data_IF_059009542434
#
_entry.id   IF_059009542434
#
_cell.length_a   1.000
_cell.length_b   1.000
_cell.length_c   1.000
_cell.angle_alpha   90.00
_cell.angle_beta   90.00
_cell.angle_gamma   90.00
#
_symmetry.space_group_name_H-M   'P 1'
#
loop_
_entity.id
_entity.type
_entity.pdbx_description
1 polymer ?
#
# COMPACT_ATOMS: atom_id res chain seq x y z
N UNK A 1 5.45 -9.40 -15.25
CA UNK A 1 5.46 -8.30 -14.27
C UNK A 1 7.46 -8.67 -13.73
N UNK A 2 7.47 -9.67 -13.80
CA UNK A 2 9.00 -10.58 -12.77
C UNK A 2 9.59 -10.50 -13.50
N UNK A 3 9.75 -10.56 -15.19
CA UNK A 3 10.80 -10.78 -15.92
C UNK A 3 11.05 -9.16 -16.71
N UNK A 4 10.53 -8.15 -16.55
CA UNK A 4 10.41 -6.83 -16.84
C UNK A 4 10.95 -6.20 -15.36
N UNK A 5 10.70 -6.29 -14.19
CA UNK A 5 11.00 -6.13 -13.02
C UNK A 5 12.77 -6.82 -12.99
N UNK A 6 13.45 -8.00 -13.26
CA UNK A 6 14.29 -7.73 -14.03
C UNK A 6 15.68 -7.51 -14.83
N UNK A 7 14.29 -7.16 -15.72
CA UNK A 7 15.33 -6.21 -16.63
C UNK A 7 15.86 -4.79 -16.36
N UNK A 8 14.39 -4.48 -15.57
CA UNK A 8 14.85 -3.44 -14.85
C UNK A 8 16.02 -3.24 -13.61
N UNK A 9 16.35 -4.15 -13.03
CA UNK A 9 17.30 -4.57 -12.17
C UNK A 9 18.34 -4.24 -12.74
N UNK A 10 18.78 -5.35 -14.26
CA UNK A 10 19.97 -5.65 -14.59
C UNK A 10 20.52 -4.23 -15.42
N UNK A 11 19.36 -3.58 -16.27
CA UNK A 11 19.83 -2.66 -17.21
C UNK A 11 18.62 -1.45 -17.19
N UNK A 12 18.63 -0.96 -15.80
CA UNK A 12 17.67 0.90 -15.46
C UNK A 12 16.37 0.58 -16.46
N UNK A 13 16.25 1.80 -16.08
CA UNK A 13 14.91 2.38 -16.57
C UNK A 13 14.67 1.59 -17.60
N UNK A 14 13.33 0.99 -18.21
CA UNK A 14 12.64 0.97 -19.76
C UNK A 14 11.49 1.72 -19.96
N UNK A 15 11.51 2.13 -20.96
CA UNK A 15 10.45 3.33 -21.47
C UNK A 15 10.10 2.71 -23.14
N UNK A 16 8.26 2.68 -23.35
CA UNK A 16 7.91 2.82 -24.62
C UNK A 16 7.02 3.91 -24.71
N UNK A 17 6.92 4.53 -25.95
CA UNK A 17 5.95 5.68 -25.91
C UNK A 17 4.72 4.74 -27.15
N UNK A 18 3.31 4.86 -26.80
CA UNK A 18 2.45 4.34 -27.51
C UNK A 18 1.90 4.61 -28.80
N UNK A 19 1.73 3.60 -29.83
CA UNK A 19 1.10 3.82 -31.01
C UNK A 19 2.12 4.49 -31.83
N UNK A 20 3.65 4.64 -31.39
CA UNK A 20 4.88 4.90 -32.59
C UNK A 20 4.56 6.74 -32.60
N UNK A 21 3.62 7.19 -31.70
CA UNK A 21 3.73 8.73 -30.96
C UNK A 21 4.99 9.19 -31.38
N UNK A 22 5.57 10.77 -31.65
CA UNK A 22 6.79 10.97 -30.57
C UNK A 22 6.65 11.41 -29.64
N UNK A 23 7.69 11.30 -28.22
CA UNK A 23 7.85 11.73 -27.02
C UNK A 23 7.13 13.09 -26.87
N UNK A 24 6.29 13.27 -25.87
CA UNK A 24 5.15 14.47 -25.29
C UNK A 24 4.25 14.43 -25.98
N UNK A 25 3.61 13.64 -26.87
CA UNK A 25 2.31 13.56 -27.76
C UNK A 25 2.03 12.05 -27.36
N UNK A 26 2.52 10.91 -27.41
CA UNK A 26 1.78 9.92 -27.22
C UNK A 26 2.33 9.24 -25.73
N UNK A 27 1.70 8.36 -25.31
CA UNK A 27 1.59 8.03 -23.65
C UNK A 27 2.73 7.27 -23.06
N UNK A 28 3.96 7.91 -22.68
CA UNK A 28 5.10 7.06 -22.07
C UNK A 28 4.05 6.05 -21.18
N UNK A 29 4.84 4.53 -21.42
CA UNK A 29 4.87 3.76 -20.52
C UNK A 29 6.07 3.34 -20.14
N UNK A 30 6.63 3.77 -18.57
CA UNK A 30 7.59 4.11 -18.01
C UNK A 30 7.97 2.80 -16.95
N UNK A 31 8.61 1.61 -17.38
CA UNK A 31 9.48 0.91 -15.67
C UNK A 31 10.84 0.95 -15.23
N UNK A 32 10.68 2.14 -13.78
CA UNK A 32 11.93 2.03 -13.22
C UNK A 32 11.95 1.38 -11.65
N UNK A 33 12.83 1.04 -10.96
CA UNK A 33 12.67 0.50 -10.12
C UNK A 33 11.10 0.52 -9.28
N UNK A 34 10.90 1.61 -9.09
CA UNK A 34 9.75 1.56 -7.88
C UNK A 34 8.68 1.37 -8.66
N UNK A 35 8.36 1.77 -10.09
CA UNK A 35 6.85 1.11 -10.49
C UNK A 35 7.18 -0.78 -10.41
N UNK A 36 8.45 -1.36 -10.98
CA UNK A 36 8.60 -2.39 -11.13
C UNK A 36 8.45 -3.53 -9.80
N UNK A 37 8.95 -2.80 -8.60
CA UNK A 37 8.65 -3.07 -7.29
C UNK A 37 7.18 -3.12 -7.29
N UNK A 38 6.42 -2.10 -6.99
CA UNK A 38 5.25 -2.05 -6.35
C UNK A 38 3.79 -3.26 -7.67
N UNK A 39 4.41 -3.14 -9.13
CA UNK A 39 3.60 -4.08 -9.40
C UNK A 39 4.20 -5.44 -9.45
N UNK A 40 5.34 -5.93 -8.80
CA UNK A 40 5.90 -7.10 -8.60
C UNK A 40 4.89 -7.89 -7.22
N UNK A 41 4.87 -6.87 -6.20
CA UNK A 41 4.06 -6.87 -5.20
C UNK A 41 2.76 -6.99 -5.39
N UNK A 42 1.88 -5.83 -6.34
CA UNK A 42 0.48 -6.31 -6.31
C UNK A 42 0.18 -7.62 -6.85
N UNK A 43 1.16 -7.98 -8.16
CA UNK A 43 0.68 -8.98 -8.85
C UNK A 43 0.97 -10.03 -7.99
N UNK A 44 1.95 -10.30 -7.48
CA UNK A 44 1.78 -11.34 -6.16
C UNK A 44 0.70 -11.49 -5.38
N UNK A 45 0.27 -10.37 -4.59
CA UNK A 45 -1.12 -10.42 -4.02
C UNK A 45 -1.99 -11.31 -4.54
N UNK A 46 -2.27 -10.46 -5.64
CA UNK A 46 -3.59 -10.66 -6.52
C UNK A 46 -3.49 -12.08 -7.06
N UNK A 47 -2.34 -13.00 -7.42
CA UNK A 47 -2.11 -14.32 -7.60
C UNK A 47 -2.50 -14.77 -6.03
N UNK A 48 -2.20 -14.51 -5.14
CA UNK A 48 -2.05 -15.27 -3.83
C UNK A 48 -3.75 -15.28 -2.96
N UNK A 49 -4.72 -14.12 -3.76
CA UNK A 49 -6.27 -13.99 -3.59
C UNK A 49 -6.67 -14.73 -4.31
N UNK A 50 -6.39 -14.57 -5.77
CA UNK A 50 -6.49 -15.78 -6.56
C UNK A 50 -7.13 -16.88 -6.29
N UNK A 51 -5.79 -17.41 -5.96
CA UNK A 51 -5.41 -19.14 -5.78
C UNK A 51 -6.34 -19.42 -4.18
N UNK A 52 -5.91 -18.73 -3.58
CA UNK A 52 -6.91 -18.58 -2.18
C UNK A 52 -8.46 -18.80 -2.57
N UNK A 53 -9.00 -17.91 -3.19
CA UNK A 53 -10.53 -18.44 -3.60
C UNK A 53 -10.53 -19.64 -4.75
N UNK A 54 -10.21 -19.95 -5.07
CA UNK A 54 -9.99 -21.13 -6.47
C UNK A 54 -9.88 -22.56 -5.37
N UNK A 55 -8.93 -22.44 -4.50
CA UNK A 55 -8.79 -23.59 -4.03
C UNK A 55 -9.50 -23.41 -2.76
N UNK A 56 -10.42 -22.61 -2.51
CA UNK A 56 -11.59 -22.39 -1.21
C UNK A 56 -13.28 -22.61 -2.06
N UNK A 57 -13.01 -22.97 -3.53
CA UNK A 57 -14.34 -22.21 -3.92
C UNK A 57 -14.91 -21.04 -4.18
N UNK A 58 -14.39 -20.86 -5.74
CA UNK A 58 -15.44 -19.82 -6.36
C UNK A 58 -16.65 -19.36 -6.11
N UNK A 59 -17.36 -18.40 -5.10
CA UNK A 59 -18.11 -17.89 -4.56
C UNK A 59 -19.37 -17.16 -5.93
N UNK A 60 -18.54 -16.30 -6.64
CA UNK A 60 -19.18 -15.94 -8.03
C UNK A 60 -18.01 -15.64 -8.87
N UNK A 61 -18.60 -16.28 -9.93
CA UNK A 61 -18.19 -16.60 -11.65
C UNK A 61 -17.24 -14.84 -11.62
N UNK A 62 -17.73 -14.03 -11.12
CA UNK A 62 -16.84 -12.89 -11.30
C UNK A 62 -15.59 -12.85 -10.75
N UNK A 63 -15.49 -13.36 -9.70
CA UNK A 63 -14.20 -12.63 -9.11
C UNK A 63 -12.91 -12.85 -9.77
N UNK A 64 -12.53 -13.86 -10.69
CA UNK A 64 -11.43 -14.25 -11.09
C UNK A 64 -11.00 -12.97 -12.30
N UNK A 65 -12.47 -12.86 -13.08
CA UNK A 65 -12.31 -11.27 -13.76
C UNK A 65 -12.08 -10.09 -13.17
N UNK A 66 -12.42 -9.89 -12.18
CA UNK A 66 -12.55 -8.77 -11.51
C UNK A 66 -11.01 -8.73 -10.51
N UNK A 67 -10.09 -10.02 -10.32
CA UNK A 67 -9.21 -9.89 -9.89
C UNK A 67 -8.10 -9.71 -11.10
N UNK A 68 -8.52 -10.07 -12.57
CA UNK A 68 -7.61 -9.40 -13.24
C UNK A 68 -7.86 -8.15 -14.08
N UNK A 69 -8.99 -7.54 -13.94
CA UNK A 69 -9.21 -6.06 -13.78
C UNK A 69 -8.36 -5.22 -13.38
N UNK A 70 -8.60 -6.05 -12.21
CA UNK A 70 -7.48 -4.93 -10.57
C UNK A 70 -6.20 -5.19 -10.71
N UNK A 71 -5.78 -6.43 -11.75
CA UNK A 71 -3.79 -7.12 -11.82
C UNK A 71 -3.95 -5.87 -13.29
N UNK A 72 -5.08 -5.60 -14.26
CA UNK A 72 -4.37 -4.65 -15.32
C UNK A 72 -4.21 -3.33 -14.49
N UNK A 73 -5.10 -2.62 -14.02
CA UNK A 73 -5.65 -1.43 -13.70
C UNK A 73 -4.15 -0.97 -12.66
N UNK A 74 -3.73 -2.25 -11.72
CA UNK A 74 -3.11 -1.89 -10.77
C UNK A 74 -1.14 -2.07 -11.40
N UNK A 75 -1.23 -2.36 -12.63
CA UNK A 75 0.10 -3.21 -13.48
C UNK A 75 0.03 -1.86 -14.19
N UNK A 76 -1.16 -1.29 -14.70
CA UNK A 76 -0.81 0.22 -15.98
C UNK A 76 -0.45 1.51 -14.99
N UNK A 77 -1.35 1.68 -13.59
CA UNK A 77 -0.96 2.49 -12.98
C UNK A 77 0.62 2.61 -12.36
N UNK A 78 0.88 1.46 -12.21
CA UNK A 78 2.54 1.90 -11.60
C UNK A 78 3.87 1.84 -12.49
N UNK A 79 3.09 1.55 -13.96
CA UNK A 79 3.65 1.40 -15.17
C UNK A 79 3.83 2.19 -16.30
N UNK A 80 3.07 3.50 -15.56
CA UNK A 80 2.77 4.43 -16.63
C UNK A 80 3.70 5.89 -16.31
N UNK A 81 4.08 6.69 -17.62
CA UNK A 81 5.12 7.76 -17.65
C UNK A 81 4.15 9.32 -17.89
N UNK A 82 2.45 9.08 -18.02
CA UNK A 82 1.88 9.73 -17.90
C UNK A 82 0.77 10.19 -16.68
N UNK A 83 0.77 11.53 -16.03
CA UNK A 83 -0.16 11.88 -15.15
C UNK A 83 -1.71 11.64 -15.54
N UNK A 84 -2.13 11.77 -16.90
CA UNK A 84 -3.63 10.97 -16.95
C UNK A 84 -3.74 10.17 -17.16
N UNK A 85 -2.95 9.21 -17.66
CA UNK A 85 -2.90 7.82 -17.69
C UNK A 85 -2.84 7.15 -16.53
N UNK A 86 -2.34 7.55 -15.83
CA UNK A 86 -2.07 7.03 -13.94
C UNK A 86 -3.70 7.27 -13.37
N UNK A 87 -3.92 8.17 -13.93
CA UNK A 87 -6.05 8.80 -13.44
C UNK A 87 -6.82 7.53 -14.00
N UNK A 88 -6.90 7.23 -15.43
CA UNK A 88 -7.32 6.23 -15.68
C UNK A 88 -7.31 5.22 -15.29
N UNK A 89 -5.88 4.55 -15.16
CA UNK A 89 -5.41 3.28 -14.47
C UNK A 89 -5.46 3.02 -13.06
N UNK A 90 -6.09 4.41 -12.19
CA UNK A 90 -6.82 4.79 -11.20
C UNK A 90 -8.20 4.30 -10.86
N UNK A 91 -8.46 4.91 -12.29
CA UNK A 91 -9.73 4.77 -12.11
C UNK A 91 -10.61 3.06 -12.21
N UNK A 92 -9.71 2.51 -12.97
CA UNK A 92 -9.97 1.16 -13.56
C UNK A 92 -9.97 0.24 -12.33
N UNK A 93 -9.33 0.45 -11.77
CA UNK A 93 -8.73 0.34 -10.48
C UNK A 93 -9.67 0.01 -8.99
N UNK A 94 -10.06 1.34 -9.02
CA UNK A 94 -10.97 2.06 -7.97
C UNK A 94 -12.77 1.87 -8.59
N UNK A 95 -12.76 0.97 -9.72
CA UNK A 95 -14.22 0.81 -10.09
C UNK A 95 -13.96 -0.75 -10.19
N UNK A 96 -13.22 -1.05 -10.23
CA UNK A 96 -13.04 -3.20 -9.65
C UNK A 96 -13.50 -3.18 -8.06
N UNK A 97 -12.93 -2.11 -7.48
CA UNK A 97 -12.29 -2.29 -6.09
C UNK A 97 -13.91 -2.53 -5.57
N UNK A 98 -14.43 -1.09 -5.99
CA UNK A 98 -16.21 -1.24 -5.74
C UNK A 98 -16.92 -2.20 -6.03
N UNK A 99 -16.55 -2.75 -6.93
CA UNK A 99 -17.92 -4.19 -7.62
C UNK A 99 -17.36 -5.41 -6.35
N UNK A 100 -15.61 -5.36 -6.41
CA UNK A 100 -15.23 -6.17 -5.78
C UNK A 100 -15.92 -5.87 -4.06
N UNK A 101 -15.82 -5.07 -3.28
CA UNK A 101 -16.25 -4.71 -2.02
C UNK A 101 -18.05 -4.63 -1.84
N UNK A 102 -18.34 -5.43 -2.77
CA UNK A 102 -20.11 -5.46 -3.23
C UNK A 102 -19.91 -7.11 -3.05
N UNK A 103 -19.34 -7.73 -3.22
CA UNK A 103 -18.76 -9.08 -3.10
C UNK A 103 -19.51 -10.19 -2.28
N UNK A 104 -20.72 -10.98 -2.29
CA UNK A 104 -21.16 -11.94 -1.57
C UNK A 104 -22.41 -11.38 -1.11
N UNK A 105 -23.48 -10.18 -2.02
CA UNK A 105 -24.47 -9.52 -2.29
C UNK A 105 -25.45 -9.13 -0.56
N UNK A 106 -24.94 -9.14 0.88
CA UNK A 106 -25.10 -8.47 1.62
C UNK A 106 -25.93 -7.13 1.88
N UNK A 107 -26.90 -7.00 2.37
CA UNK A 107 -26.89 -5.64 2.21
C UNK A 107 -26.10 -4.51 2.75
N UNK A 108 -25.18 -5.22 3.94
CA UNK A 108 -24.06 -3.88 4.57
C UNK A 108 -23.09 -4.16 3.52
N UNK A 109 -23.05 -5.41 2.48
CA UNK A 109 -21.30 -4.96 1.87
C UNK A 109 -21.83 -4.26 0.94
N UNK A 110 -23.21 -3.76 0.91
CA UNK A 110 -23.39 -2.90 -0.42
C UNK A 110 -23.32 -1.81 0.17
N UNK A 111 -23.91 -1.39 0.85
CA UNK A 111 -23.88 0.25 2.09
C UNK A 111 -22.51 0.40 2.87
N UNK A 112 -21.50 -0.39 2.85
CA UNK A 112 -19.85 -0.27 3.01
C UNK A 112 -19.24 0.21 1.29
N UNK A 113 -19.84 -0.66 0.46
CA UNK A 113 -18.91 -0.53 -0.92
C UNK A 113 -19.28 0.97 -1.25
N UNK A 114 -20.88 1.53 -1.54
CA UNK A 114 -21.34 2.77 -1.43
C UNK A 114 -20.43 3.77 -0.79
N UNK A 115 -20.31 2.97 0.37
CA UNK A 115 -19.41 4.60 1.04
C UNK A 115 -17.91 4.44 1.03
N UNK A 116 -17.20 3.58 0.44
CA UNK A 116 -16.10 2.83 -0.40
C UNK A 116 -16.31 4.16 -1.90
N UNK A 117 -17.49 3.93 -2.55
CA UNK A 117 -17.10 4.50 -3.73
C UNK A 117 -17.44 5.74 -3.64
N UNK A 118 -18.13 6.45 -2.99
CA UNK A 118 -18.41 8.16 -3.04
C UNK A 118 -17.46 8.56 -2.05
N UNK A 119 -16.61 8.34 -1.48
CA UNK A 119 -15.25 8.44 -0.62
C UNK A 119 -14.14 8.65 -1.12
N UNK A 120 -13.95 7.60 -2.14
CA UNK A 120 -13.20 7.48 -3.22
C UNK A 120 -13.37 8.20 -4.65
N UNK A 121 -14.35 8.48 -5.06
CA UNK A 121 -14.79 9.30 -6.47
C UNK A 121 -14.58 10.93 -5.67
N UNK A 122 -15.14 11.37 -4.45
CA UNK A 122 -14.54 12.59 -3.93
C UNK A 122 -12.54 12.75 -3.75
N UNK A 123 -11.74 11.41 -3.71
CA UNK A 123 -10.37 11.82 -4.29
C UNK A 123 -10.16 11.68 -5.63
N UNK A 124 -11.18 11.08 -6.49
CA UNK A 124 -10.90 11.00 -7.39
C UNK A 124 -10.63 12.43 -8.61
N UNK A 125 -12.03 13.11 -7.72
CA UNK A 125 -12.12 14.29 -8.42
C UNK A 125 -11.12 15.42 -8.24
N UNK A 126 -10.61 15.12 -6.97
CA UNK A 126 -9.34 15.96 -5.95
C UNK A 126 -8.11 15.78 -7.11
N UNK A 127 -8.12 14.58 -7.48
CA UNK A 127 -6.72 13.87 -8.46
C UNK A 127 -7.03 14.82 -9.57
N UNK A 128 -8.48 15.05 -10.63
CA UNK A 128 -8.65 14.79 -11.61
C UNK A 128 -7.97 16.54 -11.61
N UNK A 129 -9.02 17.08 -10.82
CA UNK A 129 -8.66 19.10 -10.95
C UNK A 129 -7.24 19.28 -10.56
N UNK A 130 -6.09 18.06 -9.77
CA UNK A 130 -5.02 18.50 -9.57
C UNK A 130 -4.62 18.47 -11.10
N UNK A 131 -4.41 17.36 -11.99
CA UNK A 131 -4.38 17.09 -13.17
C UNK A 131 -4.63 18.04 -14.29
N UNK A 132 -5.77 18.90 -14.17
CA UNK A 132 -6.23 19.65 -14.85
C UNK A 132 -5.34 21.30 -15.08
N UNK A 133 -5.15 21.30 -12.96
CA UNK A 133 -4.34 22.59 -12.81
C UNK A 133 -2.68 22.15 -13.20
N UNK A 134 -2.36 21.33 -13.23
CA UNK A 134 -0.86 20.52 -13.64
C UNK A 134 -0.56 21.42 -14.91
N UNK A 135 -1.54 20.33 -16.24
CA UNK A 135 -1.67 20.82 -17.22
C UNK A 135 -1.83 22.26 -17.84
N UNK A 136 -2.55 22.80 -16.97
CA UNK A 136 -2.84 23.98 -16.95
C UNK A 136 -1.52 24.87 -17.00
N UNK A 137 -0.38 24.94 -16.40
CA UNK A 137 0.74 25.21 -15.69
C UNK A 137 2.02 24.89 -16.28
N UNK A 138 1.90 23.30 -16.67
CA UNK A 138 3.00 22.74 -17.46
C UNK A 138 2.81 22.57 -18.91
N UNK A 139 1.81 22.73 -19.13
CA UNK A 139 1.14 22.34 -20.54
C UNK A 139 1.35 20.61 -21.33
N UNK A 140 1.92 20.17 -20.09
CA UNK A 140 2.54 18.40 -20.72
C UNK A 140 1.71 17.80 -19.40
N UNK A 141 1.59 16.22 -20.09
CA UNK A 141 1.67 15.48 -18.62
C UNK A 141 2.40 14.24 -18.71
N UNK A 142 3.22 14.65 -19.07
CA UNK A 142 4.35 13.73 -19.27
C UNK A 142 5.14 14.02 -18.12
N UNK A 143 5.22 12.76 -16.93
CA UNK A 143 5.51 12.96 -15.94
C UNK A 143 7.19 13.62 -15.72
N UNK A 144 7.99 13.15 -16.72
CA UNK A 144 9.22 13.86 -16.77
C UNK A 144 9.48 15.00 -17.42
N UNK A 145 8.66 15.34 -18.04
CA UNK A 145 8.69 16.75 -18.87
C UNK A 145 7.87 17.71 -17.81
N UNK A 146 6.99 17.44 -16.97
CA UNK A 146 6.00 17.93 -15.25
C UNK A 146 7.10 18.33 -14.78
N UNK A 147 7.92 17.23 -14.22
CA UNK A 147 9.03 17.80 -13.21
C UNK A 147 9.89 18.60 -13.18
N UNK A 148 10.33 18.77 -14.96
CA UNK A 148 11.03 19.91 -15.29
C UNK A 148 10.30 21.13 -14.76
N UNK A 149 8.99 21.55 -15.33
CA UNK A 149 8.35 22.51 -15.73
C UNK A 149 7.76 23.03 -14.20
N UNK A 150 7.20 22.21 -13.83
CA UNK A 150 7.28 22.96 -11.93
C UNK A 150 7.66 23.61 -11.37
N UNK A 151 9.00 23.47 -11.71
CA UNK A 151 10.02 24.75 -11.08
C UNK A 151 10.16 26.04 -11.80
N UNK A 152 9.27 26.25 -12.80
CA UNK A 152 8.73 27.09 -13.34
C UNK A 152 7.81 27.94 -12.89
N UNK A 153 6.90 27.31 -12.24
CA UNK A 153 5.47 27.64 -12.53
C UNK A 153 5.57 28.37 -10.96
N UNK A 154 4.64 29.48 -10.57
CA UNK A 154 4.55 30.04 -9.11
C UNK A 154 4.64 29.43 -8.20
N UNK A 155 4.81 29.41 -7.53
CA UNK A 155 5.62 28.06 -6.46
C UNK A 155 3.92 27.87 -5.09
N UNK A 156 3.23 29.05 -5.08
CA UNK A 156 1.90 28.79 -4.18
C UNK A 156 0.91 28.07 -5.13
N UNK A 157 0.66 28.21 -6.42
CA UNK A 157 0.06 27.89 -7.70
C UNK A 157 0.44 25.88 -7.47
N UNK A 158 1.37 25.98 -7.62
CA UNK A 158 2.70 24.64 -7.17
C UNK A 158 2.15 23.19 -6.04
N UNK A 159 2.39 24.72 -5.08
CA UNK A 159 2.14 24.16 -3.53
C UNK A 159 0.52 23.92 -3.93
N UNK A 160 -0.20 24.47 -4.22
CA UNK A 160 -2.13 24.04 -4.06
C UNK A 160 -2.41 22.63 -4.64
N UNK A 161 -1.74 22.29 -6.27
CA UNK A 161 -1.30 21.12 -6.60
C UNK A 161 -1.42 20.23 -6.10
N UNK A 162 0.29 19.99 -5.52
CA UNK A 162 0.66 19.24 -4.75
C UNK A 162 -0.33 18.65 -3.23
N UNK A 163 -0.78 19.63 -2.86
CA UNK A 163 -1.84 19.99 -1.89
C UNK A 163 -3.20 19.00 -2.52
N UNK A 164 -3.78 19.11 -3.41
CA UNK A 164 -4.93 18.49 -4.30
C UNK A 164 -4.17 16.55 -4.47
N UNK A 165 -3.17 16.33 -4.50
CA UNK A 165 -2.85 15.25 -4.73
C UNK A 165 -2.33 14.46 -3.52
N UNK A 166 -1.65 15.36 -2.84
CA UNK A 166 -1.75 14.48 -1.51
C UNK A 166 -2.76 14.48 -0.56
N UNK A 167 -3.70 14.69 -1.01
CA UNK A 167 -5.14 14.46 -0.26
C UNK A 167 -6.04 13.70 -0.92
N UNK A 168 -5.73 13.58 -2.30
CA UNK A 168 -6.14 12.56 -3.01
C UNK A 168 -5.66 10.83 -2.68
N UNK A 169 -4.15 11.01 -2.54
CA UNK A 169 -3.85 9.53 -2.24
C UNK A 169 -3.71 9.56 -0.59
N UNK A 170 -3.96 10.57 0.29
CA UNK A 170 -4.27 10.41 1.57
C UNK A 170 -5.44 9.76 1.97
N UNK A 171 -6.47 10.25 0.61
CA UNK A 171 -8.42 9.49 1.29
C UNK A 171 -8.17 8.04 0.66
N UNK A 172 -7.09 7.94 -0.17
CA UNK A 172 -6.77 6.24 -0.25
C UNK A 172 -5.76 5.16 0.24
N UNK A 173 -5.17 5.79 1.08
CA UNK A 173 -4.17 5.74 1.66
C UNK A 173 -5.28 4.88 3.47
N UNK A 174 -6.31 5.98 3.79
CA UNK A 174 -6.86 6.06 4.32
C UNK A 174 -6.01 6.53 5.82
N UNK A 175 -5.42 7.53 5.89
CA UNK A 175 -4.60 7.92 6.97
C UNK A 175 -5.29 9.13 7.85
N UNK A 176 -5.35 9.39 8.79
CA UNK A 176 -6.00 10.49 9.48
C UNK A 176 -5.90 12.20 9.19
N UNK A 177 -6.63 12.31 8.80
CA UNK A 177 -8.07 12.04 9.57
C UNK A 177 -9.59 11.49 8.10
N UNK A 178 -8.62 10.90 7.29
CA UNK A 178 -9.32 10.35 5.94
C UNK A 178 -9.68 9.06 5.69
N UNK A 179 -9.45 8.52 7.12
CA UNK A 179 -9.57 6.76 7.14
C UNK A 179 -11.44 6.59 7.52
N UNK A 180 -11.99 7.21 7.27
CA UNK A 180 -13.20 6.76 8.10
C UNK A 180 -14.11 5.49 7.41
N UNK A 181 -14.16 5.62 5.85
CA UNK A 181 -14.47 4.59 5.00
C UNK A 181 -13.61 3.21 5.09
N UNK A 182 -12.49 3.25 5.45
CA UNK A 182 -11.84 1.96 5.57
C UNK A 182 -11.84 0.55 6.34
N UNK A 183 -12.26 1.25 7.76
CA UNK A 183 -12.76 0.24 8.88
C UNK A 183 -14.04 -0.05 8.25
N UNK A 184 -15.20 -0.43 7.90
CA UNK A 184 -16.38 -0.66 7.46
C UNK A 184 -16.12 -1.45 6.92
N UNK A 185 -15.47 -0.84 5.08
CA UNK A 185 -15.02 -1.69 4.45
C UNK A 185 -14.59 -2.94 4.22
N UNK A 186 -13.39 -2.82 4.98
CA UNK A 186 -12.55 -3.99 5.57
C UNK A 186 -13.07 -5.04 6.39
N UNK A 187 -13.86 -4.86 7.37
CA UNK A 187 -14.37 -5.65 8.19
C UNK A 187 -15.63 -6.29 7.42
N UNK A 188 -16.62 -5.26 6.51
CA UNK A 188 -17.90 -5.99 6.55
C UNK A 188 -17.34 -6.87 4.73
N UNK A 189 -16.26 -6.70 4.28
CA UNK A 189 -15.93 -7.72 3.11
C UNK A 189 -15.58 -8.80 3.57
N UNK A 190 -15.68 -9.88 2.33
CA UNK A 190 -15.00 -10.76 2.27
C UNK A 190 -13.46 -11.10 2.84
N UNK A 191 -13.09 -11.89 3.42
CA UNK A 191 -11.28 -11.74 3.80
C UNK A 191 -10.60 -12.06 2.66
N UNK A 192 -10.94 -12.54 1.59
CA UNK A 192 -10.40 -12.30 -0.25
C UNK A 192 -10.27 -11.04 -0.79
N UNK A 193 -11.49 -10.40 -0.69
CA UNK A 193 -11.36 -8.86 -0.74
C UNK A 193 -10.65 -7.56 -0.16
N UNK A 194 -10.95 -8.15 1.20
CA UNK A 194 -10.13 -6.99 2.06
C UNK A 194 -8.56 -7.61 2.48
N UNK A 195 -8.35 -8.57 1.82
CA UNK A 195 -6.79 -8.83 1.24
C UNK A 195 -6.49 -8.24 -0.26
N UNK A 196 -7.28 -8.12 -0.75
CA UNK A 196 -6.84 -7.46 -2.10
C UNK A 196 -6.98 -5.68 -1.97
N UNK A 197 -7.89 -5.36 -1.22
CA UNK A 197 -8.14 -3.92 -1.17
C UNK A 197 -7.14 -3.53 -0.14
N UNK A 198 -6.53 -4.27 1.27
CA UNK A 198 -5.44 -3.70 1.81
C UNK A 198 -4.39 -3.79 1.06
N UNK A 199 -3.99 -5.88 0.76
CA UNK A 199 -2.13 -5.65 0.22
C UNK A 199 -2.20 -5.70 -1.27
N UNK A 200 -3.54 -4.79 -1.80
CA UNK A 200 -2.81 -4.39 -3.54
C UNK A 200 -3.40 -3.08 -3.61
N UNK A 201 -4.43 -2.73 -3.53
CA UNK A 201 -5.20 -1.55 -3.39
C UNK A 201 -4.99 -0.20 -3.04
N UNK A 202 -4.49 -0.50 -1.59
CA UNK A 202 -4.23 0.28 -1.06
C UNK A 202 -2.55 1.28 -1.46
N UNK A 203 -1.91 0.38 -1.70
CA UNK A 203 -0.34 0.73 -2.53
C UNK A 203 -0.83 1.86 -3.69
N UNK A 204 -1.69 2.05 -4.04
CA UNK A 204 -1.90 3.54 -5.01
C UNK A 204 -1.56 4.64 -3.98
N UNK A 205 -1.87 4.57 -2.90
CA UNK A 205 -1.59 5.42 -2.07
C UNK A 205 -0.28 5.69 -1.88
N UNK A 206 0.35 4.97 -1.26
CA UNK A 206 1.74 4.97 -0.66
C UNK A 206 2.53 4.76 -2.37
N UNK A 207 2.15 4.64 -3.69
CA UNK A 207 3.04 4.87 -4.44
C UNK A 207 2.90 5.93 -5.18
N UNK A 208 1.46 6.84 -5.02
CA UNK A 208 0.93 7.97 -5.35
C UNK A 208 1.53 8.92 -4.15
N UNK A 209 2.15 8.90 -3.39
CA UNK A 209 2.75 9.86 -1.89
C UNK A 209 3.98 9.86 -2.67
N UNK A 210 4.65 8.60 -2.91
CA UNK A 210 6.32 8.48 -3.40
C UNK A 210 6.59 9.04 -4.93
N UNK A 211 5.50 8.80 -5.94
CA UNK A 211 5.79 9.30 -7.40
C UNK A 211 5.70 10.61 -7.92
N UNK A 212 4.09 11.22 -6.75
CA UNK A 212 4.21 12.45 -7.07
C UNK A 212 4.97 13.68 -5.71
N UNK A 213 4.76 13.40 -4.85
CA UNK A 213 5.27 13.61 -3.75
C UNK A 213 7.09 13.92 -3.94
N UNK A 214 7.47 12.36 -3.66
CA UNK A 214 9.02 12.91 -4.06
C UNK A 214 9.75 12.97 -4.87
N UNK A 215 9.27 12.85 -6.06
CA UNK A 215 9.76 12.97 -7.62
C UNK A 215 9.06 14.16 -8.15
N UNK A 216 7.79 14.47 -8.54
CA UNK A 216 7.36 15.58 -9.24
C UNK A 216 7.16 16.68 -8.47
N UNK A 217 7.04 16.41 -6.85
CA UNK A 217 6.45 17.88 -6.22
C UNK A 217 7.88 17.79 -4.67
N UNK A 218 9.23 17.46 -4.79
CA UNK A 218 10.28 17.37 -3.66
C UNK A 218 10.14 18.46 -2.85
N UNK A 219 10.23 19.49 -3.41
CA UNK A 219 10.28 21.11 -2.91
C UNK A 219 9.38 21.05 -1.99
N UNK A 220 7.73 21.11 -2.50
CA UNK A 220 6.44 21.19 -1.97
C UNK A 220 6.90 19.82 -0.72
N UNK A 221 6.59 18.76 -1.13
CA UNK A 221 7.12 17.88 -0.07
C UNK A 221 7.88 18.17 1.23
N UNK A 222 9.28 18.76 0.76
CA UNK A 222 10.13 19.53 2.17
C UNK A 222 9.64 20.34 3.05
N UNK A 223 8.90 20.97 2.10
CA UNK A 223 8.47 22.43 2.76
C UNK A 223 6.91 21.85 3.80
N UNK A 224 6.01 21.03 3.32
CA UNK A 224 5.22 20.19 4.12
C UNK A 224 5.80 19.11 5.22
N UNK A 225 6.51 18.88 5.40
CA UNK A 225 7.13 17.85 6.31
C UNK A 225 6.88 17.91 7.44
N UNK A 226 6.82 18.68 8.23
CA UNK A 226 6.07 19.31 9.67
C UNK A 226 4.88 18.16 9.71
N UNK A 227 3.84 18.67 8.37
CA UNK A 227 2.44 18.65 9.07
C UNK A 227 2.76 17.01 8.24
N UNK A 228 3.27 16.57 7.68
CA UNK A 228 3.31 15.07 6.96
C UNK A 228 3.50 14.05 8.56
N UNK A 229 4.34 14.72 9.03
CA UNK A 229 5.08 14.10 10.41
C UNK A 229 4.13 14.36 11.32
N UNK A 230 3.54 15.17 11.82
CA UNK A 230 2.27 15.48 12.30
C UNK A 230 0.89 14.55 12.07
N UNK A 231 0.55 14.14 10.52
CA UNK A 231 -0.45 13.59 10.32
C UNK A 231 -0.27 11.71 10.44
N UNK A 232 0.87 11.87 10.08
CA UNK A 232 1.59 10.20 10.22
C UNK A 232 1.98 9.98 11.84
N UNK A 233 2.09 10.85 12.77
CA UNK A 233 2.29 10.57 14.16
C UNK A 233 0.65 10.30 14.66
N UNK A 234 0.23 11.06 14.58
CA UNK A 234 -1.35 10.71 14.74
C UNK A 234 -1.91 9.63 14.14
N UNK A 235 -1.75 9.41 12.96
CA UNK A 235 -1.90 8.48 12.08
C UNK A 235 -1.80 7.04 12.91
N UNK A 236 -0.43 7.25 13.04
CA UNK A 236 0.11 5.93 13.88
C UNK A 236 -0.61 5.48 15.60
N UNK A 237 -0.56 6.31 16.02
CA UNK A 237 -1.21 6.29 17.73
C UNK A 237 -2.45 5.95 17.42
N UNK A 238 -3.30 6.79 16.54
CA UNK A 238 -5.04 6.55 16.45
C UNK A 238 -5.45 5.17 15.87
N UNK A 239 -4.07 4.74 14.68
CA UNK A 239 -4.86 3.19 14.44
C UNK A 239 -4.60 2.32 15.20
N UNK A 240 -3.19 2.41 16.24
CA UNK A 240 -3.04 1.63 16.87
C UNK A 240 -3.87 1.43 18.17
N UNK A 241 -4.30 2.22 18.57
CA UNK A 241 -5.14 2.88 20.23
C UNK A 241 -6.39 1.91 19.68
N UNK A 242 -7.33 2.47 18.60
CA UNK A 242 -8.48 1.76 18.04
C UNK A 242 -8.13 0.45 17.76
N UNK A 243 -7.62 0.09 16.86
CA UNK A 243 -7.24 -1.66 16.77
C UNK A 243 -6.99 -2.00 17.93
N UNK A 244 -6.50 -2.06 19.28
CA UNK A 244 -6.36 -2.19 20.73
C UNK A 244 -7.60 -2.87 20.88
N UNK A 245 -8.54 -1.76 21.00
CA UNK A 245 -10.22 -1.33 21.17
C UNK A 245 -11.57 -3.33 20.38
N UNK A 246 -10.83 -2.90 18.85
CA UNK A 246 -11.43 -3.94 18.27
C UNK A 246 -11.36 -5.36 18.87
N UNK A 247 -12.63 -6.26 18.62
CA UNK A 247 -12.52 -7.38 19.17
C UNK A 247 -12.12 -8.57 18.13
N UNK A 248 -12.90 -7.97 16.86
CA UNK A 248 -12.75 -8.74 15.39
C UNK A 248 -11.46 -9.07 14.96
N UNK A 249 -10.40 -10.48 14.66
CA UNK A 249 -9.27 -10.26 13.35
C UNK A 249 -9.99 -8.85 12.17
N UNK A 250 -10.67 -8.95 11.25
CA UNK A 250 -10.85 -7.82 10.52
C UNK A 250 -11.08 -6.76 10.76
N UNK A 251 -11.75 -6.31 11.88
CA UNK A 251 -11.53 -4.88 12.48
C UNK A 251 -10.36 -4.64 12.81
N UNK A 252 -9.16 -5.21 13.83
CA UNK A 252 -8.08 -4.96 14.42
C UNK A 252 -7.27 -4.88 12.70
N UNK A 253 -7.13 -5.50 11.95
CA UNK A 253 -6.63 -5.41 11.05
C UNK A 253 -6.51 -3.87 9.89
N UNK A 254 -7.95 -3.52 10.05
CA UNK A 254 -8.43 -2.49 9.33
C UNK A 254 -7.58 -0.97 9.81
N UNK A 255 -8.11 -1.11 11.54
CA UNK A 255 -7.52 -0.38 12.31
C UNK A 255 -6.29 -0.36 12.00
N UNK A 256 -5.32 -1.07 12.12
CA UNK A 256 -3.71 -1.57 12.22
C UNK A 256 -3.31 -1.01 10.92
N UNK A 257 -4.28 -1.21 9.47
CA UNK A 257 -3.74 -0.12 8.34
C UNK A 257 -3.78 1.17 8.28
N UNK A 258 -4.45 1.86 8.91
CA UNK A 258 -4.24 3.31 9.58
C UNK A 258 -2.91 3.58 10.33
N UNK A 259 -2.91 2.83 10.88
CA UNK A 259 -1.41 3.31 12.00
C UNK A 259 -0.57 2.53 11.10
N UNK A 260 -0.31 1.56 10.09
CA UNK A 260 0.73 1.39 9.43
C UNK A 260 1.04 2.55 8.49
N UNK A 261 -0.20 2.50 7.66
CA UNK A 261 -0.07 3.85 6.77
C UNK A 261 0.89 5.30 6.97
N UNK A 262 0.45 5.48 8.58
CA UNK A 262 1.35 6.99 9.35
C UNK A 262 2.97 6.80 8.92
N UNK A 263 3.36 5.32 9.35
CA UNK A 263 4.84 4.98 9.22
C UNK A 263 5.39 5.67 7.75
N UNK A 264 4.36 5.13 7.07
CA UNK A 264 4.55 5.10 5.80
C UNK A 264 5.07 7.15 5.03
N UNK A 265 3.81 7.87 5.82
CA UNK A 265 4.04 9.18 5.93
C UNK A 265 4.77 9.66 6.12
N UNK A 266 5.59 9.30 7.77
CA UNK A 266 6.80 9.52 8.10
C UNK A 266 8.07 9.45 7.37
N UNK A 267 8.24 8.51 6.84
CA UNK A 267 9.53 8.14 6.07
C UNK A 267 9.65 8.78 5.03
N UNK A 268 8.10 9.46 4.42
CA UNK A 268 8.38 10.21 3.06
C UNK A 268 8.43 11.51 3.48
N UNK A 269 8.35 12.04 4.90
CA UNK A 269 8.47 13.46 5.38
C UNK A 269 9.71 14.39 5.98
N UNK A 270 10.57 12.71 6.25
CA UNK A 270 11.99 13.06 6.54
C UNK A 270 12.61 12.85 4.97
N UNK A 271 12.23 11.77 3.92
CA UNK A 271 12.87 12.11 2.51
C UNK A 271 14.11 11.05 2.83
N UNK A 272 14.79 11.92 1.28
CA UNK A 272 16.13 11.14 0.98
C UNK A 272 16.06 10.01 0.77
N UNK A 273 17.60 9.30 0.37
CA UNK A 273 17.62 7.60 0.29
C UNK A 273 17.10 6.97 1.61
N UNK A 274 17.21 7.46 2.59
CA UNK A 274 16.66 6.43 3.71
C UNK A 274 15.32 6.40 4.07
N UNK A 275 14.47 7.51 4.13
CA UNK A 275 13.33 7.84 4.12
C UNK A 275 12.53 7.44 3.16
N UNK A 276 12.85 7.47 1.82
CA UNK A 276 12.42 7.16 0.76
C UNK A 276 12.30 5.75 0.76
N UNK A 277 13.67 5.39 0.84
CA UNK A 277 13.90 3.39 0.65
C UNK A 277 12.96 2.84 2.04
N UNK A 278 13.03 3.27 3.04
CA UNK A 278 11.84 3.08 4.22
C UNK A 278 10.98 2.73 4.18
N UNK A 279 10.11 4.08 3.22
CA UNK A 279 8.35 4.00 2.86
C UNK A 279 8.32 2.84 1.77
N UNK A 280 9.47 2.87 1.27
CA UNK A 280 9.26 1.32 -0.09
C UNK A 280 9.21 -0.05 0.65
N UNK A 281 10.19 -0.01 1.54
CA UNK A 281 10.33 -1.62 2.69
C UNK A 281 9.32 -2.13 3.06
N UNK A 282 8.59 -0.60 3.95
CA UNK A 282 7.54 -0.81 4.71
C UNK A 282 6.53 -1.08 4.04
N UNK A 283 5.92 -0.54 2.88
CA UNK A 283 5.05 -0.42 1.89
C UNK A 283 4.84 -2.07 1.64
N UNK A 284 6.03 -2.52 1.01
CA UNK A 284 6.39 -4.40 0.98
C UNK A 284 5.90 -4.92 2.16
N UNK A 285 6.12 -4.44 3.21
CA UNK A 285 5.79 -5.75 4.38
C UNK A 285 4.93 -5.28 4.28
N UNK A 286 4.05 -4.47 4.48
CA UNK A 286 2.82 -4.17 4.91
C UNK A 286 1.53 -4.95 4.30
N UNK A 287 1.93 -4.90 2.82
CA UNK A 287 1.21 -5.54 1.70
C UNK A 287 1.05 -7.10 1.78
N UNK A 288 2.63 -7.62 2.56
CA UNK A 288 2.79 -9.22 2.51
C UNK A 288 1.91 -9.68 3.70
N UNK A 289 2.37 -8.80 4.76
CA UNK A 289 1.12 -8.79 6.32
C UNK A 289 0.20 -8.67 6.12
N UNK A 290 -0.53 -7.93 6.08
CA UNK A 290 -1.92 -7.57 5.71
C UNK A 290 -2.69 -8.84 4.63
N UNK A 291 -2.23 -9.40 3.40
CA UNK A 291 -2.70 -10.02 2.65
C UNK A 291 -2.54 -11.69 3.60
N UNK A 292 -1.35 -12.13 4.38
CA UNK A 292 -1.50 -13.29 5.28
C UNK A 292 -1.98 -13.04 5.92
N UNK A 293 -2.57 -11.83 6.83
CA UNK A 293 -3.62 -11.80 8.29
C UNK A 293 -4.99 -12.13 7.70
N UNK A 294 -5.08 -11.06 6.57
CA UNK A 294 -6.46 -11.31 6.33
C UNK A 294 -7.20 -12.86 5.54
N UNK A 295 -6.20 -13.38 4.96
CA UNK A 295 -6.48 -14.96 4.06
C UNK A 295 -6.21 -16.08 5.11
N UNK A 296 -5.63 -15.29 6.45
CA UNK A 296 -6.01 -16.46 7.46
C UNK A 296 -6.56 -15.50 8.45
N UNK A 297 -7.27 -14.75 8.44
CA UNK A 297 -8.48 -14.68 9.81
C UNK A 297 -9.90 -15.39 8.79
N UNK A 298 -10.27 -15.95 9.98
CA UNK A 298 -11.13 -16.92 9.76
C UNK A 298 -11.12 -18.28 9.23
N UNK A 299 -9.86 -18.89 8.74
CA UNK A 299 -9.58 -20.06 8.86
C UNK A 299 -8.91 -20.48 10.04
N UNK A 300 -9.02 -22.01 10.14
CA UNK A 300 -9.10 -22.83 11.59
C UNK A 300 -7.87 -23.88 11.07
N UNK A 301 -7.14 -23.96 12.70
CA UNK A 301 -5.95 -25.27 12.55
C UNK A 301 -4.74 -24.68 13.06
N UNK A 302 -3.94 -25.42 13.71
CA UNK A 302 -2.88 -25.05 14.38
C UNK A 302 -1.92 -24.39 13.73
N UNK A 303 -1.47 -24.99 12.36
CA UNK A 303 -0.74 -24.18 11.29
C UNK A 303 -1.46 -22.84 10.94
N UNK A 304 -2.70 -22.62 11.10
CA UNK A 304 -3.06 -21.25 10.78
C UNK A 304 -2.64 -20.20 11.39
N UNK A 305 -3.47 -20.70 12.41
CA UNK A 305 -2.92 -19.74 14.50
C UNK A 305 -1.31 -19.26 13.86
N UNK A 306 -0.27 -20.43 13.57
CA UNK A 306 1.18 -20.15 13.84
C UNK A 306 1.32 -19.37 12.69
N UNK A 307 0.80 -19.36 11.13
CA UNK A 307 1.17 -18.25 10.27
C UNK A 307 0.12 -16.67 10.43
N UNK A 308 -0.60 -16.93 11.34
CA UNK A 308 -1.31 -15.36 11.93
C UNK A 308 -0.26 -15.05 12.66
N UNK A 309 0.29 -15.84 13.85
CA UNK A 309 1.15 -15.48 14.61
C UNK A 309 2.54 -14.45 13.74
N UNK A 310 2.87 -15.21 12.91
CA UNK A 310 4.10 -14.93 12.52
C UNK A 310 3.75 -13.53 11.39
N UNK A 311 2.54 -13.58 11.16
CA UNK A 311 1.90 -12.39 10.30
C UNK A 311 2.13 -11.07 11.14
N UNK A 312 0.98 -11.51 12.48
CA UNK A 312 1.39 -10.81 14.04
C UNK A 312 2.18 -10.06 14.52
N UNK A 313 3.19 -10.79 14.67
CA UNK A 313 5.08 -10.96 14.37
C UNK A 313 5.83 -10.15 13.85
N UNK A 314 5.21 -9.64 12.53
CA UNK A 314 5.73 -9.30 11.35
C UNK A 314 5.18 -7.52 11.65
N UNK A 315 3.71 -7.69 11.76
CA UNK A 315 3.42 -6.57 12.12
C UNK A 315 3.62 -5.75 13.34
N UNK A 316 4.50 -6.56 14.44
CA UNK A 316 4.63 -5.87 15.72
C UNK A 316 6.07 -5.36 15.64
N UNK A 317 7.01 -6.07 14.11
CA UNK A 317 8.30 -6.00 14.15
C UNK A 317 9.20 -6.69 15.17
N UNK A 318 8.72 -7.95 15.35
CA UNK A 318 9.30 -8.83 15.83
C UNK A 318 10.61 -9.51 15.23
N UNK A 319 11.96 -9.64 15.67
CA UNK A 319 12.78 -10.49 14.56
C UNK A 319 12.78 -12.02 14.81
N UNK A 320 12.49 -13.03 14.00
CA UNK A 320 13.25 -12.67 12.44
C UNK A 320 12.49 -12.67 11.46
N UNK A 321 11.41 -12.13 11.59
CA UNK A 321 9.86 -11.26 10.29
C UNK A 321 10.63 -10.60 9.56
N UNK A 322 10.38 -10.32 7.92
CA UNK A 322 10.36 -9.14 7.79
C UNK A 322 9.98 -7.70 8.32
N UNK A 323 9.24 -7.54 8.92
CA UNK A 323 8.54 -6.36 9.49
C UNK A 323 9.73 -5.89 10.43
N UNK A 324 10.13 -7.01 11.32
CA UNK A 324 11.33 -5.95 11.72
C UNK A 324 12.20 -5.49 11.19
N UNK A 325 12.91 -5.54 9.89
CA UNK A 325 13.43 -4.32 8.90
C UNK A 325 12.82 -3.68 8.36
N UNK A 326 11.47 -3.98 8.24
CA UNK A 326 10.18 -2.47 7.91
C UNK A 326 10.22 -1.60 9.15
N UNK A 327 10.35 -1.91 10.69
CA UNK A 327 10.48 -0.99 11.65
C UNK A 327 12.06 -0.62 11.59
N UNK A 328 12.67 -1.04 11.61
CA UNK A 328 14.60 -1.22 11.50
C UNK A 328 14.57 0.18 10.56
N UNK A 329 14.31 0.28 9.50
CA UNK A 329 14.22 0.98 8.44
C UNK A 329 13.59 2.31 8.87
N UNK A 330 12.75 2.48 9.74
CA UNK A 330 11.73 3.45 10.07
C UNK A 330 12.76 4.04 11.10
N UNK A 331 13.40 2.99 12.20
CA UNK A 331 13.70 3.78 13.20
C UNK A 331 15.39 4.60 12.75
N UNK A 332 15.99 3.95 11.75
CA UNK A 332 17.11 4.50 11.11
C UNK A 332 16.65 6.19 10.97
N UNK A 333 15.42 6.25 9.97
CA UNK A 333 14.71 7.11 9.68
C UNK A 333 14.89 8.04 11.12
N UNK A 334 14.03 8.09 12.32
CA UNK A 334 14.15 8.39 13.27
C UNK A 334 15.43 9.14 13.67
N UNK A 335 16.67 8.33 13.68
CA UNK A 335 18.08 8.60 14.39
C UNK A 335 18.94 9.63 12.83
N UNK A 336 18.22 9.33 12.19
CA UNK A 336 19.51 10.04 10.98
C UNK A 336 18.64 11.40 10.63
N UNK A 337 17.41 11.78 11.09
CA UNK A 337 16.73 12.94 11.32
C UNK A 337 17.01 13.52 12.66
N UNK A 338 17.54 13.28 13.33
CA UNK A 338 18.09 13.81 14.63
C UNK A 338 16.65 13.86 15.76
N UNK A 339 15.58 13.14 14.98
CA UNK A 339 14.20 13.18 15.56
C UNK A 339 13.75 12.11 16.71
N UNK A 340 14.24 12.62 17.63
CA UNK A 340 13.48 11.72 19.19
C UNK A 340 12.52 11.32 19.41
N UNK A 341 11.61 12.79 18.63
CA UNK A 341 9.67 12.29 18.32
C UNK A 341 9.49 11.04 17.26
N UNK A 342 10.46 10.86 16.51
CA UNK A 342 10.13 10.01 15.61
C UNK A 342 10.49 8.65 16.08
N UNK A 343 11.56 8.43 16.66
CA UNK A 343 12.22 7.31 17.54
C UNK A 343 10.73 7.07 18.52
N UNK A 344 10.52 7.79 19.25
CA UNK A 344 9.17 6.97 20.05
C UNK A 344 8.58 7.19 19.57
N UNK A 345 8.10 7.43 18.50
CA UNK A 345 6.62 6.92 17.62
C UNK A 345 6.97 6.06 17.11
N UNK A 346 8.14 5.04 16.58
CA UNK A 346 8.23 3.87 16.07
C UNK A 346 8.40 3.04 17.24
N UNK A 347 9.24 2.88 18.13
CA UNK A 347 9.06 1.98 19.07
C UNK A 347 7.74 2.39 19.85
N UNK A 348 6.64 3.34 20.28
CA UNK A 348 4.95 3.21 20.69
C UNK A 348 4.77 2.54 19.77
N UNK A 349 4.20 3.22 18.87
CA UNK A 349 3.50 2.44 17.85
C UNK A 349 3.96 0.73 17.69
N UNK A 350 5.38 0.58 17.80
CA UNK A 350 6.13 -0.71 17.26
C UNK A 350 4.96 -1.68 18.46
N UNK A 351 5.15 -1.07 19.95
CA UNK A 351 4.92 -1.78 21.27
C UNK A 351 3.27 -1.96 21.07
N UNK A 352 2.11 -1.31 20.85
CA UNK A 352 1.14 -1.04 20.70
C UNK A 352 0.56 -2.24 19.63
N UNK A 353 1.13 -2.22 18.43
CA UNK A 353 1.19 -3.15 17.08
C UNK A 353 1.46 -4.53 18.13
N UNK A 354 2.38 -4.92 18.66
CA UNK A 354 2.22 -5.90 19.42
C UNK A 354 1.31 -6.27 20.35
N UNK A 355 0.49 -5.66 20.91
CA UNK A 355 -0.50 -5.77 21.96
C UNK A 355 -1.35 -5.77 21.20
N UNK A 356 -1.99 -4.93 20.27
CA UNK A 356 -3.01 -5.09 19.92
C UNK A 356 -2.94 -6.65 18.66
N UNK A 357 -1.93 -7.30 17.79
CA UNK A 357 -1.80 -8.28 17.50
C UNK A 357 -1.75 -9.50 18.12
N UNK A 358 -1.57 -9.42 19.69
CA UNK A 358 -1.25 -10.82 20.37
C UNK A 358 -2.32 -10.86 21.19
N UNK A 359 -3.64 -9.47 21.29
CA UNK A 359 -5.07 -9.70 21.74
C UNK A 359 -5.55 -10.37 20.24
N UNK A 360 -5.49 -9.77 19.28
CA UNK A 360 -6.24 -10.59 18.42
C UNK A 360 -6.13 -12.07 18.23
N UNK A 361 -4.55 -12.37 18.16
CA UNK A 361 -4.29 -14.15 17.87
C UNK A 361 -5.07 -14.64 19.53
N UNK A 362 -4.78 -14.33 20.42
CA UNK A 362 -5.84 -14.56 21.59
C UNK A 362 -7.35 -15.10 21.72
N UNK A 363 -8.52 -13.83 20.76
CA UNK A 363 -9.28 -14.10 20.73
C UNK A 363 -9.63 -14.99 19.77
N UNK A 364 -8.87 -14.72 18.48
CA UNK A 364 -9.42 -15.65 17.36
C UNK A 364 -8.75 -17.31 17.36
N UNK A 365 -7.62 -17.42 18.20
CA UNK A 365 -7.09 -18.58 18.23
C UNK A 365 -6.94 -19.36 19.68
N UNK A 366 -6.89 -18.66 20.27
CA UNK A 366 -6.38 -19.50 22.12
C UNK A 366 -7.77 -19.76 22.78
N UNK A 367 -8.63 -18.68 23.05
CA UNK A 367 -9.95 -18.42 23.67
C UNK A 367 -11.29 -19.41 22.79
N UNK A 368 -11.03 -19.36 21.47
CA UNK A 368 -11.92 -20.38 20.72
C UNK A 368 -11.79 -21.89 21.08
N UNK A 369 -11.87 -22.45 21.80
CA UNK A 369 -11.84 -24.01 22.24
C UNK A 369 -12.20 -24.55 20.66
N UNK A 370 -11.55 -25.34 19.74
CA UNK A 370 -11.67 -25.76 18.52
C UNK A 370 -12.34 -26.85 18.78
N UNK A 371 -13.89 -27.30 19.39
CA UNK A 371 -14.54 -28.61 18.93
C UNK A 371 -15.05 -28.44 17.51
N UNK A 372 -14.78 -27.31 16.64
CA UNK A 372 -15.35 -27.47 14.84
C UNK A 372 -13.82 -28.01 13.82
N UNK A 373 -14.00 -28.62 13.75
CA UNK A 373 -13.45 -29.12 12.54
C UNK A 373 -12.06 -28.18 12.03
N UNK A 374 -11.16 -28.24 11.83
CA UNK A 374 -9.93 -27.32 10.75
C UNK A 374 -10.54 -27.31 9.52
N UNK A 375 -10.41 -26.21 8.63
CA UNK A 375 -10.42 -25.53 7.35
C UNK A 375 -10.13 -26.44 6.48
N UNK A 376 -10.04 -26.48 5.21
CA UNK A 376 -9.75 -27.43 3.67
C UNK A 376 -8.30 -27.24 3.91
N UNK A 377 -7.72 -28.51 3.64
CA UNK A 377 -6.00 -28.44 3.53
C UNK A 377 -5.41 -27.01 2.57
N UNK A 378 -6.16 -26.96 1.55
CA UNK A 378 -5.19 -25.98 0.26
C UNK A 378 -5.07 -24.83 1.06
N UNK A 379 -6.62 -23.95 1.54
CA UNK A 379 -6.16 -22.50 1.67
C UNK A 379 -5.05 -22.47 2.95
N UNK A 380 -5.25 -23.54 3.88
CA UNK A 380 -4.37 -23.52 5.01
C UNK A 380 -2.61 -23.56 4.83
N UNK A 381 -2.63 -24.32 3.36
CA UNK A 381 -1.05 -24.66 3.07
C UNK A 381 -0.75 -22.90 2.02
N UNK A 382 -1.21 -22.27 1.55
CA UNK A 382 -1.52 -21.50 0.97
C UNK A 382 -0.51 -19.84 2.14
N UNK A 383 -1.79 -20.33 3.40
CA UNK A 383 -1.86 -19.01 4.16
C UNK A 383 -0.12 -19.67 4.97
N UNK A 384 0.28 -20.71 4.71
CA UNK A 384 1.63 -20.96 5.89
C UNK A 384 2.74 -21.24 4.78
N UNK A 385 2.50 -20.92 3.49
CA UNK A 385 3.25 -20.32 2.49
C UNK A 385 3.94 -19.16 2.34
N UNK A 386 2.71 -18.50 2.89
CA UNK A 386 2.75 -16.75 2.98
C UNK A 386 3.52 -16.33 3.99
N UNK A 387 3.58 -17.08 5.00
CA UNK A 387 4.11 -17.43 6.37
C UNK A 387 5.61 -17.59 6.07
N UNK A 388 6.29 -18.43 5.48
CA UNK A 388 7.31 -18.51 5.23
C UNK A 388 7.59 -17.86 4.34
N UNK A 389 6.98 -17.29 3.55
CA UNK A 389 7.90 -15.86 2.80
C UNK A 389 7.86 -14.80 3.60
N UNK A 390 7.23 -14.34 4.14
CA UNK A 390 7.49 -13.36 5.79
C UNK A 390 8.51 -13.90 5.96
N UNK A 391 8.64 -14.70 6.67
CA UNK A 391 10.02 -15.03 7.39
C UNK A 391 11.19 -15.54 6.40
N UNK A 392 11.13 -15.69 5.33
CA UNK A 392 12.46 -15.82 4.59
C UNK A 392 12.91 -14.69 4.33
N UNK A 393 12.16 -13.45 4.04
CA UNK A 393 12.68 -12.06 3.65
C UNK A 393 12.88 -11.34 4.81
N UNK A 394 12.66 -12.32 6.09
CA UNK A 394 13.18 -11.70 7.00
C UNK A 394 15.05 -12.36 7.80
N UNK A 395 14.75 -14.09 7.58
CA UNK A 395 15.88 -14.16 7.24
C UNK A 395 16.86 -13.77 6.37
N UNK A 396 16.26 -13.65 5.12
CA UNK A 396 16.55 -12.76 3.43
C UNK A 396 16.71 -11.54 3.58
N UNK A 397 16.91 -10.73 4.66
CA UNK A 397 16.51 -9.31 4.08
C UNK A 397 16.80 -8.51 2.83
N UNK A 398 17.94 -8.61 2.39
CA UNK A 398 18.91 -8.27 1.32
C UNK A 398 17.78 -8.05 -0.26
N UNK A 399 17.11 -8.71 -0.28
CA UNK A 399 16.40 -8.49 -1.93
C UNK A 399 14.98 -7.56 -1.54
N UNK A 400 14.92 -7.34 -0.51
CA UNK A 400 13.89 -6.22 0.05
C UNK A 400 14.30 -5.13 1.00
N UNK A 401 15.95 -4.98 0.98
CA UNK A 401 16.46 -3.57 0.74
C UNK A 401 17.10 -3.16 -0.18
N UNK A 402 17.55 -3.94 -0.89
CA UNK A 402 18.19 -3.53 -2.50
C UNK A 402 17.22 -2.91 -2.87
N UNK A 403 15.75 -3.70 -3.32
CA UNK A 403 14.75 -3.00 -3.79
C UNK A 403 13.95 -1.28 -2.75
N UNK A 404 14.07 -0.87 -1.43
CA UNK A 404 13.86 0.21 -1.61
C UNK A 404 14.98 0.95 -1.81
N UNK A 405 16.47 0.55 -1.72
CA UNK A 405 17.17 1.75 -1.99
C UNK A 405 17.43 1.92 -3.31
N UNK A 406 17.13 0.93 -4.06
CA UNK A 406 16.69 1.48 -5.61
C UNK A 406 15.68 1.63 -6.21
N UNK A 407 14.77 1.79 -5.71
CA UNK A 407 12.93 2.39 -5.70
C UNK A 407 13.65 4.20 -4.98
N UNK A 408 14.51 4.73 -4.08
CA UNK A 408 15.08 5.56 -3.59
C UNK A 408 15.76 6.13 -4.38
N UNK A 409 17.37 5.60 -5.19
CA UNK A 409 18.12 6.57 -6.12
C UNK A 409 16.89 6.91 -7.19
N UNK A 410 15.70 6.30 -7.91
CA UNK A 410 14.94 6.53 -8.84
C UNK A 410 14.48 7.58 -8.66
N UNK A 411 13.59 7.82 -7.53
CA UNK A 411 12.74 9.00 -6.79
C UNK A 411 13.79 10.30 -6.92
N UNK A 412 15.13 10.04 -6.89
CA UNK A 412 15.93 11.11 -6.81
C UNK A 412 16.93 11.47 -7.96
N UNK A 413 16.36 10.69 -8.67
CA UNK A 413 17.19 10.94 -10.47
C UNK A 413 18.83 10.20 -10.27
N UNK A 414 19.05 9.62 -8.95
CA UNK A 414 20.14 8.87 -9.50
C UNK A 414 20.69 7.78 -10.27
N UNK A 415 21.85 7.57 -10.82
CA UNK A 415 21.88 6.48 -12.14
C UNK A 415 22.08 5.17 -10.82
N UNK A 416 21.10 4.07 -11.46
CA UNK A 416 20.34 2.78 -10.52
C UNK A 416 21.89 2.14 -10.56
#
# INVERSE_FOLDING_TARGET
TVALAITVYTGGPVEMVSGGWPTGIGITLRADALGAVFAVVVTAVLLAVLVHEVVSGVRERAFPALVLFMAAGLGGLFLTGDVFNFYVFFEVSMTTGFVLASYGQEQRQIRDALTFTVVNLLGSVLFLNGVAALYHVTGTLDMRSVGEQVDRAEPNTVILIAVLFFVAFSLKLGLFPFHNWLPPVYEGTHPAVAAILSGALANIGSYGLLRFGADLFAKELQLAAPALLLLGGLSVVYGAVLAASRRTAPAVLAYSSISQAGYILIALAVGGSIGYGAAVVYTIVNALNKTLLFLAAGLRGWFVAAAFAVGGFSVAGVPPSAGFFGKAALFRVGIEAESLGVVLLVLTGGALSFVYMFQSYQREFWERSTTEPPSPLAPRILVVILAGLVVGLGIWPEPLLAAGERAARALMGEPS
#
